data_IF_515277869841
#
_entry.id   IF_515277869841
#
_cell.length_a   1.000
_cell.length_b   1.000
_cell.length_c   1.000
_cell.angle_alpha   90.00
_cell.angle_beta   90.00
_cell.angle_gamma   90.00
#
_symmetry.space_group_name_H-M   'P 1'
#
loop_
_entity.id
_entity.type
_entity.pdbx_description
1 polymer ?
#
# COMPACT_ATOMS: atom_id res chain seq x y z
N UNK A 1 -7.10 -16.47 7.22
CA UNK A 1 -6.71 -14.63 8.11
C UNK A 1 -7.58 -15.37 9.34
N UNK A 2 -6.72 -15.25 10.39
CA UNK A 2 -6.95 -15.21 11.83
C UNK A 2 -6.98 -13.16 12.10
N UNK A 3 -8.11 -13.02 12.69
CA UNK A 3 -8.51 -12.35 13.53
C UNK A 3 -8.41 -12.44 15.24
N UNK A 4 -7.27 -11.41 15.92
CA UNK A 4 -7.07 -11.19 17.05
C UNK A 4 -7.60 -9.50 18.03
N UNK A 5 -8.42 -9.95 18.78
CA UNK A 5 -8.81 -8.66 19.87
C UNK A 5 -7.51 -8.12 20.75
N UNK A 6 -7.41 -7.21 20.81
CA UNK A 6 -6.50 -6.83 22.02
C UNK A 6 -7.28 -5.76 23.20
N UNK A 7 -8.54 -6.24 22.59
CA UNK A 7 -9.48 -5.58 24.20
C UNK A 7 -8.58 -6.64 25.33
N UNK A 8 -8.36 -7.67 25.76
CA UNK A 8 -7.98 -8.53 26.33
C UNK A 8 -6.42 -8.38 26.60
N UNK A 9 -5.85 -9.11 27.65
CA UNK A 9 -4.27 -9.39 27.79
C UNK A 9 -4.10 -10.60 27.22
N UNK A 10 -5.22 -11.82 26.76
CA UNK A 10 -5.46 -13.05 26.35
C UNK A 10 -6.41 -13.13 25.73
N UNK A 11 -6.74 -12.34 24.22
CA UNK A 11 -7.29 -12.79 23.81
C UNK A 11 -6.61 -14.25 22.47
N UNK A 12 -8.23 -15.16 22.19
CA UNK A 12 -7.60 -15.90 21.11
C UNK A 12 -7.53 -15.69 19.98
N UNK A 13 -7.03 -16.05 18.81
CA UNK A 13 -7.12 -15.70 17.50
C UNK A 13 -8.24 -16.25 16.78
N UNK A 14 -8.81 -15.75 16.11
CA UNK A 14 -10.22 -17.12 15.66
C UNK A 14 -10.29 -16.57 14.08
N UNK A 15 -10.16 -17.85 13.35
CA UNK A 15 -9.93 -17.87 12.24
C UNK A 15 -11.56 -17.60 11.45
N UNK A 16 -11.20 -16.39 10.68
CA UNK A 16 -12.25 -15.60 10.19
C UNK A 16 -12.34 -16.03 8.71
N UNK A 17 -12.44 -16.81 7.99
CA UNK A 17 -12.24 -17.25 6.71
C UNK A 17 -11.93 -18.59 6.30
N UNK A 18 -12.51 -19.30 5.16
CA UNK A 18 -12.15 -20.46 4.53
C UNK A 18 -10.59 -20.96 4.21
N UNK A 19 -9.58 -19.80 3.95
CA UNK A 19 -8.34 -19.74 3.68
C UNK A 19 -8.21 -18.61 2.91
N UNK A 20 -7.13 -17.94 2.96
CA UNK A 20 -7.18 -16.76 1.90
C UNK A 20 -5.39 -16.67 1.36
N UNK A 21 -4.92 -17.90 1.35
CA UNK A 21 -3.42 -17.99 0.91
C UNK A 21 -2.53 -16.81 1.77
N UNK A 22 -1.37 -16.46 1.19
CA UNK A 22 -0.31 -16.11 1.52
C UNK A 22 -0.41 -14.49 1.40
N UNK A 23 0.50 -13.39 2.12
CA UNK A 23 0.56 -11.96 1.71
C UNK A 23 -0.97 -11.09 1.95
N UNK A 24 -1.50 -11.72 2.64
CA UNK A 24 -2.83 -11.08 2.77
C UNK A 24 -2.90 -9.15 2.95
N UNK A 25 -1.79 -8.65 3.46
CA UNK A 25 -2.08 -7.43 3.05
C UNK A 25 -3.39 -6.52 3.78
N UNK A 26 -4.43 -7.16 5.00
CA UNK A 26 -5.37 -6.60 4.84
C UNK A 26 -5.77 -5.48 5.30
N UNK A 27 -6.79 -4.89 5.14
CA UNK A 27 -7.70 -3.27 5.54
C UNK A 27 -8.94 -3.17 5.54
N UNK A 28 -9.41 -3.25 6.91
CA UNK A 28 -10.88 -3.02 7.61
C UNK A 28 -11.47 -2.12 6.61
N UNK A 29 -12.45 -2.06 6.33
CA UNK A 29 -13.39 -1.66 5.66
C UNK A 29 -14.03 0.22 7.02
N UNK A 30 -14.17 1.37 6.66
CA UNK A 30 -14.56 2.06 7.73
C UNK A 30 -15.33 1.89 9.01
N UNK A 31 -16.37 1.02 8.65
CA UNK A 31 -17.20 0.70 9.25
C UNK A 31 -17.35 -0.62 10.46
N UNK A 32 -15.85 -1.11 9.58
CA UNK A 32 -15.38 -2.44 10.08
C UNK A 32 -16.21 -3.49 10.21
N UNK A 33 -17.08 -4.19 8.69
CA UNK A 33 -17.59 -4.84 9.11
C UNK A 33 -17.20 -5.95 7.60
N UNK A 34 -15.72 -5.04 6.78
CA UNK A 34 -15.62 -6.07 5.80
C UNK A 34 -14.36 -5.89 5.62
N UNK A 35 -12.97 -6.96 5.14
CA UNK A 35 -12.17 -6.91 5.34
C UNK A 35 -11.31 -7.12 3.99
N UNK A 36 -11.13 -5.68 3.00
CA UNK A 36 -9.96 -6.24 1.68
C UNK A 36 -8.82 -6.76 2.09
N UNK A 37 -8.19 -7.62 0.68
CA UNK A 37 -7.09 -8.27 1.11
C UNK A 37 -6.55 -8.44 -0.37
N UNK A 38 -5.06 -8.62 -0.33
CA UNK A 38 -4.80 -9.82 -1.32
C UNK A 38 -5.07 -11.12 -1.35
N UNK A 39 -5.47 -12.05 -2.48
CA UNK A 39 -5.74 -12.94 -2.05
C UNK A 39 -4.63 -13.45 -3.07
N UNK A 40 -3.69 -14.56 -2.84
CA UNK A 40 -2.84 -15.31 -4.03
C UNK A 40 -3.33 -16.66 -3.59
N UNK A 41 -3.70 -17.60 -4.88
CA UNK A 41 -4.21 -18.92 -4.10
C UNK A 41 -3.26 -20.27 -4.44
N UNK A 42 -2.30 -19.54 -5.01
CA UNK A 42 -0.82 -20.60 -4.72
C UNK A 42 0.07 -20.00 -3.55
N UNK A 43 0.42 -20.82 -2.18
CA UNK A 43 1.70 -20.25 -1.74
C UNK A 43 2.82 -20.23 -2.02
N UNK A 44 3.13 -21.09 -2.81
CA UNK A 44 4.41 -22.18 -3.23
C UNK A 44 4.84 -20.69 -4.60
N UNK A 45 3.84 -20.26 -5.13
CA UNK A 45 3.88 -19.46 -6.79
C UNK A 45 4.35 -17.81 -5.90
N UNK A 46 5.37 -17.45 -5.59
CA UNK A 46 5.21 -15.75 -5.60
C UNK A 46 4.72 -15.18 -6.11
N UNK A 47 3.67 -14.34 -5.73
CA UNK A 47 2.61 -13.08 -6.64
C UNK A 47 1.97 -13.99 -7.55
N UNK A 48 1.93 -15.41 -8.56
CA UNK A 48 0.98 -15.39 -9.19
C UNK A 48 -0.68 -15.50 -8.61
N UNK A 49 -1.04 -14.52 -10.19
CA UNK A 49 -2.39 -14.54 -10.23
C UNK A 49 -3.18 -13.82 -8.60
N UNK A 50 -2.25 -12.91 -8.06
CA UNK A 50 -2.99 -12.15 -7.20
C UNK A 50 -4.50 -11.74 -7.36
N UNK A 51 -5.49 -11.59 -6.67
CA UNK A 51 -6.77 -10.47 -6.80
C UNK A 51 -6.82 -10.07 -5.07
N UNK A 52 -8.12 -9.34 -5.36
CA UNK A 52 -8.25 -7.95 -4.14
C UNK A 52 -9.47 -8.75 -3.74
N UNK A 53 -9.67 -9.06 -2.74
CA UNK A 53 -10.59 -10.24 -2.05
C UNK A 53 -11.49 -8.91 -1.10
N UNK A 54 -12.74 -8.76 -1.06
CA UNK A 54 -13.86 -8.74 0.37
C UNK A 54 -14.38 -9.87 0.61
N UNK A 55 -13.84 -9.51 2.44
CA UNK A 55 -14.53 -10.53 3.52
C UNK A 55 -15.29 -10.40 4.05
N UNK A 56 -16.36 -10.58 4.03
CA UNK A 56 -17.73 -9.80 4.87
C UNK A 56 -17.79 -10.65 6.40
N UNK A 57 -17.40 -9.96 7.59
CA UNK A 57 -17.25 -10.31 8.79
C UNK A 57 -18.11 -10.88 9.25
N UNK A 58 -19.84 -10.54 8.92
CA UNK A 58 -20.83 -11.08 9.45
C UNK A 58 -21.18 -12.42 8.88
N UNK A 59 -21.35 -12.52 7.22
CA UNK A 59 -21.55 -13.68 6.69
C UNK A 59 -20.41 -14.86 6.50
N UNK A 60 -19.09 -14.00 6.46
CA UNK A 60 -18.16 -14.98 5.85
C UNK A 60 -17.92 -15.15 4.59
N UNK A 61 -18.67 -14.48 3.93
CA UNK A 61 -18.64 -14.23 2.43
C UNK A 61 -17.59 -14.01 1.41
N UNK A 62 -16.52 -14.52 1.26
CA UNK A 62 -15.97 -13.99 -0.06
C UNK A 62 -16.24 -13.80 -1.40
N UNK A 63 -15.85 -12.09 -1.78
CA UNK A 63 -15.84 -11.46 -2.92
C UNK A 63 -14.79 -11.23 -3.86
N UNK A 64 -14.24 -12.06 -4.94
CA UNK A 64 -13.26 -11.38 -5.34
C UNK A 64 -13.75 -9.82 -6.59
N UNK A 65 -12.95 -8.69 -5.88
CA UNK A 65 -13.36 -7.47 -6.80
C UNK A 65 -12.75 -7.02 -7.42
N UNK A 66 -11.50 -7.42 -7.91
CA UNK A 66 -10.05 -7.26 -8.78
C UNK A 66 -9.96 -8.60 -8.71
N UNK A 67 -9.06 -9.15 -10.10
CA UNK A 67 -8.55 -10.07 -10.24
C UNK A 67 -7.45 -9.70 -11.59
N UNK A 68 -6.21 -9.96 -10.91
CA UNK A 68 -5.09 -9.57 -11.85
C UNK A 68 -4.84 -10.23 -12.84
N UNK A 69 -5.30 -11.57 -13.21
CA UNK A 69 -5.42 -12.10 -14.76
C UNK A 69 -6.59 -11.56 -15.26
N UNK A 70 -7.29 -11.07 -15.34
CA UNK A 70 -8.39 -9.66 -15.75
C UNK A 70 -7.92 -8.25 -16.38
N UNK A 71 -6.62 -7.69 -15.74
CA UNK A 71 -6.34 -6.13 -16.21
C UNK A 71 -5.38 -6.87 -17.32
N UNK A 72 -5.55 -5.84 -18.08
CA UNK A 72 -4.02 -5.44 -19.08
C UNK A 72 -3.52 -4.37 -18.76
N UNK A 73 -2.23 -4.42 -18.24
CA UNK A 73 -1.62 -3.56 -17.78
C UNK A 73 -0.57 -2.89 -19.04
N UNK A 74 0.05 -3.81 -19.63
CA UNK A 74 0.96 -3.75 -20.59
C UNK A 74 0.80 -5.37 -21.83
N UNK A 75 1.39 -4.26 -22.71
CA UNK A 75 1.86 -5.88 -23.63
C UNK A 75 2.90 -6.40 -23.45
N UNK A 76 3.49 -6.12 -21.94
CA UNK A 76 4.65 -6.83 -21.69
C UNK A 76 4.53 -8.32 -21.52
N UNK A 77 4.32 -9.25 -21.78
CA UNK A 77 4.20 -10.85 -21.33
C UNK A 77 4.71 -11.37 -20.75
N UNK A 78 6.18 -10.53 -20.46
CA UNK A 78 7.42 -11.93 -19.68
C UNK A 78 7.20 -10.96 -17.97
N UNK A 79 6.25 -10.09 -17.62
CA UNK A 79 5.80 -9.73 -16.37
C UNK A 79 4.93 -10.24 -15.28
N UNK A 80 5.24 -10.66 -13.77
CA UNK A 80 4.21 -11.04 -13.04
C UNK A 80 2.67 -9.79 -12.83
N UNK A 81 2.18 -9.85 -13.26
CA UNK A 81 1.14 -8.99 -12.72
C UNK A 81 0.11 -9.49 -11.33
N UNK A 82 0.52 -7.95 -10.65
CA UNK A 82 -0.09 -8.18 -9.07
C UNK A 82 -0.77 -7.14 -8.88
N UNK A 83 -1.77 -7.27 -7.99
CA UNK A 83 -3.02 -6.91 -7.34
C UNK A 83 -2.63 -7.06 -6.17
N UNK A 84 -2.07 -5.63 -4.92
CA UNK A 84 -2.10 -5.79 -3.83
C UNK A 84 -2.28 -4.56 -2.87
N UNK A 85 -2.40 -4.46 -1.44
CA UNK A 85 -2.45 -3.53 -0.51
C UNK A 85 -3.72 -2.27 -0.73
N UNK A 86 -4.52 -3.41 -0.44
CA UNK A 86 -6.15 -2.62 -0.61
C UNK A 86 -6.07 -1.25 0.52
N UNK A 87 -6.43 -0.50 0.65
CA UNK A 87 -6.18 1.02 1.18
C UNK A 87 -8.46 1.71 1.40
N UNK A 88 -8.94 1.59 2.31
CA UNK A 88 -10.23 1.79 2.47
C UNK A 88 -10.29 3.54 2.20
N UNK A 89 -10.39 4.26 1.34
CA UNK A 89 -11.27 5.40 0.83
C UNK A 89 -12.16 5.86 1.53
N UNK A 90 -13.14 4.88 1.36
CA UNK A 90 -14.83 5.04 2.04
C UNK A 90 -15.18 3.99 1.79
N UNK A 91 -16.50 4.41 2.51
CA UNK A 91 -17.48 2.82 2.76
C UNK A 91 -17.76 2.07 1.04
N UNK A 92 -17.49 3.30 0.11
CA UNK A 92 -17.81 3.02 -1.76
C UNK A 92 -16.39 3.01 -2.26
N UNK A 93 -15.81 3.27 -1.86
CA UNK A 93 -13.83 3.40 -2.31
C UNK A 93 -13.04 2.72 -1.80
N UNK A 94 -12.09 1.90 -2.87
CA UNK A 94 -11.24 1.64 -2.45
C UNK A 94 -10.05 1.82 -2.84
N UNK A 95 -8.45 1.68 -2.58
CA UNK A 95 -7.05 2.17 -3.53
C UNK A 95 -6.88 0.95 -3.17
N UNK A 96 -6.40 0.60 -4.14
CA UNK A 96 -5.06 -0.59 -4.57
C UNK A 96 -3.69 -0.10 -5.42
N UNK A 97 -2.64 -1.13 -5.31
CA UNK A 97 -1.68 -1.83 -6.42
C UNK A 97 -1.89 -2.40 -7.27
N UNK A 98 -1.47 -1.97 -8.76
CA UNK A 98 -1.53 -2.64 -9.81
C UNK A 98 0.06 -2.84 -10.32
N UNK A 99 0.94 -3.72 -9.83
CA UNK A 99 2.54 -3.74 -10.24
C UNK A 99 2.49 -4.75 -10.97
N UNK A 100 3.74 -4.60 -11.63
CA UNK A 100 4.39 -5.56 -12.73
C UNK A 100 5.56 -5.48 -12.26
N UNK A 101 6.33 -7.21 -12.16
CA UNK A 101 7.27 -7.65 -11.95
C UNK A 101 7.76 -8.14 -12.67
N UNK A 102 9.17 -7.69 -13.50
CA UNK A 102 9.94 -8.42 -14.40
C UNK A 102 11.06 -9.72 -13.39
N UNK A 103 10.86 -9.82 -12.38
CA UNK A 103 11.12 -10.63 -11.37
C UNK A 103 10.61 -10.40 -10.25
N UNK A 104 9.69 -11.42 -9.64
CA UNK A 104 9.25 -11.65 -8.48
C UNK A 104 9.90 -11.87 -7.48
N UNK A 105 10.63 -13.00 -7.29
CA UNK A 105 11.43 -13.31 -6.66
C UNK A 105 12.70 -12.65 -5.51
N UNK A 106 12.91 -11.48 -6.52
CA UNK A 106 14.27 -10.68 -6.30
C UNK A 106 13.34 -9.30 -6.17
N UNK A 107 12.11 -9.17 -6.37
CA UNK A 107 11.01 -8.10 -6.42
C UNK A 107 11.56 -7.19 -6.84
N UNK A 108 11.83 -7.16 -8.10
CA UNK A 108 12.29 -6.57 -9.89
C UNK A 108 10.84 -6.01 -10.00
N UNK A 109 10.06 -4.90 -9.68
CA UNK A 109 9.41 -3.93 -10.46
C UNK A 109 9.42 -3.34 -11.16
N UNK A 110 8.73 -3.44 -12.66
CA UNK A 110 9.17 -2.55 -13.96
C UNK A 110 8.00 -1.33 -13.55
N UNK A 111 6.60 -1.37 -13.04
CA UNK A 111 5.68 -0.81 -13.28
C UNK A 111 4.87 -0.40 -11.55
N UNK A 112 4.58 0.38 -11.15
CA UNK A 112 3.46 0.48 -10.31
C UNK A 112 2.61 1.30 -10.17
N UNK A 113 0.94 1.03 -10.09
CA UNK A 113 0.12 2.21 -10.18
C UNK A 113 -1.05 1.63 -9.00
N UNK A 114 -0.97 3.07 -8.56
CA UNK A 114 -2.68 3.13 -7.76
C UNK A 114 -3.63 3.06 -8.68
N UNK A 115 -4.64 2.14 -8.36
CA UNK A 115 -6.22 2.08 -9.01
C UNK A 115 -6.95 2.62 -7.66
N UNK A 116 -7.81 3.30 -8.11
CA UNK A 116 -9.13 3.47 -7.12
C UNK A 116 -10.24 2.48 -7.85
N UNK A 117 -11.22 1.96 -7.02
CA UNK A 117 -12.09 1.30 -7.03
C UNK A 117 -13.42 1.86 -6.53
N UNK A 118 -14.44 1.61 -7.35
CA UNK A 118 -15.51 2.51 -6.42
C UNK A 118 -16.97 1.09 -6.97
N UNK A 119 -16.77 0.70 -5.79
CA UNK A 119 -17.92 -0.28 -5.09
C UNK A 119 -19.24 -0.13 -5.90
N UNK A 120 -19.82 0.63 -6.24
CA UNK A 120 -20.78 1.47 -6.84
C UNK A 120 -21.46 1.41 -8.31
N UNK A 121 -19.87 1.42 -8.66
CA UNK A 121 -19.85 1.76 -10.55
C UNK A 121 -19.64 0.30 -10.82
N UNK A 122 -18.97 -0.37 -9.74
CA UNK A 122 -17.98 -1.46 -10.08
C UNK A 122 -16.80 -1.44 -11.07
N UNK A 123 -16.42 0.13 -11.48
CA UNK A 123 -15.45 0.46 -11.99
C UNK A 123 -14.32 0.93 -11.13
N UNK A 124 -12.76 0.47 -11.83
CA UNK A 124 -11.22 1.29 -11.25
C UNK A 124 -10.90 2.45 -12.39
N UNK A 125 -10.03 3.20 -11.57
CA UNK A 125 -9.77 4.58 -12.24
C UNK A 125 -8.23 4.71 -11.87
N UNK A 126 -7.33 4.60 -12.60
CA UNK A 126 -6.29 5.22 -12.49
C UNK A 126 -5.90 6.29 -11.65
N UNK A 127 -4.99 6.39 -10.31
CA UNK A 127 -5.11 7.91 -10.12
C UNK A 127 -3.14 7.98 -9.43
N UNK A 128 -2.57 7.05 -9.91
CA UNK A 128 -1.32 7.52 -9.78
C UNK A 128 -0.45 6.53 -10.03
N UNK A 129 1.06 7.10 -10.43
CA UNK A 129 2.15 6.03 -10.96
C UNK A 129 2.15 4.88 -12.47
N UNK A 130 3.02 4.13 -12.54
CA UNK A 130 2.98 3.76 -13.85
C UNK A 130 4.38 3.59 -14.03
N UNK A 131 5.14 3.58 -14.99
CA UNK A 131 6.98 3.62 -15.55
C UNK A 131 7.39 4.33 -14.76
N UNK A 132 8.50 4.08 -14.49
CA UNK A 132 9.73 5.13 -14.10
C UNK A 132 10.87 4.65 -15.17
N UNK A 133 11.42 5.67 -15.94
CA UNK A 133 11.86 5.86 -16.71
C UNK A 133 13.39 6.79 -16.98
N UNK A 134 14.17 6.86 -17.73
CA UNK A 134 15.34 8.22 -17.92
C UNK A 134 15.00 8.36 -19.05
N UNK A 135 15.01 9.99 -19.32
CA UNK A 135 14.84 10.79 -20.61
C UNK A 135 16.26 10.79 -21.50
N UNK A 136 15.90 10.52 -22.82
CA UNK A 136 17.57 10.93 -23.44
C UNK A 136 18.61 11.62 -22.78
N UNK A 137 18.55 12.35 -22.09
CA UNK A 137 19.10 13.50 -21.05
C UNK A 137 19.76 12.67 -19.96
N UNK A 138 19.04 11.61 -19.45
CA UNK A 138 19.61 10.99 -18.10
C UNK A 138 18.49 11.20 -16.77
N UNK A 139 17.60 12.48 -17.51
CA UNK A 139 16.58 12.92 -16.76
C UNK A 139 15.03 11.77 -15.85
N UNK A 140 14.72 11.44 -14.49
CA UNK A 140 14.04 10.92 -14.10
C UNK A 140 12.99 10.92 -14.11
N UNK A 141 12.37 10.31 -15.09
CA UNK A 141 10.66 10.43 -15.50
C UNK A 141 9.93 9.35 -15.16
N UNK A 142 8.81 9.86 -15.39
CA UNK A 142 7.15 9.03 -14.40
C UNK A 142 8.15 8.71 -13.38
N UNK A 143 7.04 7.64 -12.38
CA UNK A 143 7.10 7.24 -11.07
C UNK A 143 6.67 5.70 -10.94
N UNK A 144 6.64 5.13 -10.26
CA UNK A 144 6.15 3.81 -9.91
C UNK A 144 5.28 4.18 -8.10
N UNK A 145 4.26 3.89 -8.05
CA UNK A 145 3.66 4.69 -7.14
C UNK A 145 2.99 3.45 -6.36
N UNK A 146 3.57 3.40 -4.98
CA UNK A 146 3.40 2.04 -3.54
C UNK A 146 3.10 2.54 -2.67
N UNK A 147 2.53 1.56 -1.21
CA UNK A 147 2.86 1.90 -0.40
C UNK A 147 1.43 2.49 0.04
N UNK A 148 0.31 2.78 -0.45
CA UNK A 148 -0.60 3.43 -0.14
C UNK A 148 -1.03 3.58 1.01
N UNK A 149 -1.39 4.79 1.56
CA UNK A 149 -2.16 4.86 2.86
C UNK A 149 -3.04 5.79 3.13
N UNK A 150 -4.16 6.23 4.00
CA UNK A 150 -5.08 7.03 3.81
C UNK A 150 -5.34 7.33 5.64
N UNK A 151 -4.78 9.07 5.17
CA UNK A 151 -4.78 9.96 6.40
C UNK A 151 -6.99 10.40 6.37
N UNK A 152 -6.62 10.15 7.77
CA UNK A 152 -7.81 10.68 7.99
C UNK A 152 -8.24 11.85 9.33
N UNK A 153 -7.81 13.32 8.90
CA UNK A 153 -7.74 14.35 9.44
C UNK A 153 -8.90 14.16 10.65
N UNK A 154 -9.08 14.92 11.51
CA UNK A 154 -10.19 15.48 12.55
C UNK A 154 -11.57 16.02 11.51
N UNK A 155 -11.05 16.67 10.26
CA UNK A 155 -11.96 17.46 9.55
C UNK A 155 -12.53 16.65 8.42
N UNK A 156 -11.86 15.66 8.32
CA UNK A 156 -12.42 14.55 7.22
C UNK A 156 -11.78 14.82 5.89
N UNK A 157 -10.98 15.61 5.67
CA UNK A 157 -9.99 15.64 4.36
C UNK A 157 -9.19 14.29 4.36
N UNK A 158 -10.14 13.43 3.49
CA UNK A 158 -9.08 12.50 2.97
C UNK A 158 -7.97 12.79 1.94
N UNK A 159 -6.80 12.56 2.24
CA UNK A 159 -5.92 12.37 1.34
C UNK A 159 -5.00 10.69 1.37
N UNK A 160 -4.77 10.86 0.25
CA UNK A 160 -4.08 9.35 0.18
C UNK A 160 -2.55 10.17 0.24
N UNK A 161 -1.49 9.22 1.08
CA UNK A 161 -0.02 8.94 1.01
C UNK A 161 0.28 7.77 0.28
N UNK A 162 1.15 7.91 -0.48
CA UNK A 162 2.35 6.95 -1.12
C UNK A 162 3.41 7.65 -1.53
N UNK A 163 4.17 6.28 -2.14
CA UNK A 163 5.77 6.42 -2.14
C UNK A 163 5.70 6.59 -3.33
N UNK A 164 6.57 7.62 -4.37
CA UNK A 164 6.99 7.34 -5.56
C UNK A 164 8.41 6.98 -5.61
N UNK A 165 8.67 5.80 -6.67
CA UNK A 165 9.80 5.62 -6.80
C UNK A 165 9.96 5.75 -8.08
N UNK A 166 11.29 6.54 -8.17
CA UNK A 166 11.96 6.65 -9.11
C UNK A 166 13.09 5.84 -9.80
N UNK A 167 13.24 5.28 -10.51
CA UNK A 167 14.63 4.08 -11.25
C UNK A 167 14.17 2.62 -9.66
N UNK A 168 15.58 2.59 -9.41
CA UNK A 168 15.46 1.60 -8.51
C UNK A 168 15.63 1.87 -6.75
N UNK A 169 16.08 2.97 -6.83
CA UNK A 169 16.15 3.68 -5.20
C UNK A 169 15.52 4.80 -4.51
N UNK A 170 15.52 5.79 -5.51
CA UNK A 170 14.91 7.21 -5.11
C UNK A 170 13.62 7.34 -4.64
N UNK A 171 13.02 7.64 -3.74
CA UNK A 171 12.21 7.59 -3.05
C UNK A 171 11.53 8.68 -2.67
N UNK A 172 10.39 9.74 -3.40
CA UNK A 172 9.68 10.68 -2.60
C UNK A 172 8.34 10.29 -1.66
N UNK A 173 8.30 11.22 -0.67
CA UNK A 173 6.73 10.66 0.18
C UNK A 173 6.28 11.40 -0.77
N UNK A 174 4.69 11.44 -1.04
CA UNK A 174 3.48 11.92 -2.11
C UNK A 174 2.23 11.77 -1.40
N UNK A 175 1.37 13.34 -1.34
CA UNK A 175 0.29 13.33 -0.94
C UNK A 175 -0.54 13.76 -2.02
N UNK A 176 -1.93 13.13 -2.19
CA UNK A 176 -2.45 13.25 -2.92
C UNK A 176 -4.36 13.76 -2.41
N UNK A 177 -4.69 15.00 -2.34
CA UNK A 177 -6.33 15.03 -1.70
C UNK A 177 -7.57 14.21 -2.64
N UNK A 178 -8.03 13.33 -2.31
CA UNK A 178 -9.23 12.77 -2.75
C UNK A 178 -10.02 13.11 -2.99
N UNK A 179 -10.88 12.63 -4.04
CA UNK A 179 -10.96 11.68 -4.72
C UNK A 179 -9.72 11.48 -6.11
N UNK A 180 -9.61 12.69 -6.45
CA UNK A 180 -9.10 13.04 -7.75
C UNK A 180 -7.81 14.61 -7.68
N UNK A 181 -7.50 14.77 -6.42
CA UNK A 181 -7.23 16.18 -6.43
C UNK A 181 -5.60 15.85 -6.50
N UNK A 182 -4.98 17.21 -6.52
CA UNK A 182 -3.72 17.59 -7.08
C UNK A 182 -2.54 16.66 -6.19
N UNK A 183 -1.21 16.32 -7.30
CA UNK A 183 -0.45 15.31 -6.16
C UNK A 183 0.81 16.47 -5.58
N UNK A 184 1.06 16.43 -4.47
CA UNK A 184 2.77 17.23 -3.95
C UNK A 184 3.33 16.12 -3.75
N UNK A 185 4.75 16.39 -3.41
CA UNK A 185 5.72 16.11 -2.38
C UNK A 185 5.38 16.42 -1.11
N UNK A 186 5.65 15.20 -0.48
CA UNK A 186 5.52 16.46 1.45
C UNK A 186 6.94 16.27 1.83
N UNK A 187 7.29 17.38 1.82
CA UNK A 187 8.80 17.64 2.49
C UNK A 187 9.38 17.34 3.95
N UNK A 188 9.24 15.51 3.70
CA UNK A 188 10.24 15.17 4.78
C UNK A 188 12.04 16.01 5.15
N UNK A 189 12.32 16.03 3.73
CA UNK A 189 14.00 16.25 3.79
C UNK A 189 14.75 15.20 4.69
N UNK A 190 14.00 13.43 3.97
CA UNK A 190 14.53 12.51 4.76
C UNK A 190 15.46 11.68 3.57
N UNK A 191 16.65 12.00 3.51
CA UNK A 191 17.60 10.81 2.37
C UNK A 191 16.77 9.60 2.35
N UNK A 192 16.98 8.89 3.73
CA UNK A 192 16.53 7.43 4.35
C UNK A 192 14.99 7.17 3.64
N UNK A 193 14.10 7.66 3.65
CA UNK A 193 12.90 7.63 3.30
C UNK A 193 12.70 6.45 2.17
N UNK A 194 11.93 5.55 2.98
CA UNK A 194 11.37 4.31 2.42
C UNK A 194 9.88 4.41 2.24
N UNK A 195 8.93 4.65 2.59
CA UNK A 195 7.38 3.89 2.96
C UNK A 195 7.13 2.92 3.98
N UNK A 196 6.46 2.49 4.14
CA UNK A 196 5.10 3.41 4.14
C UNK A 196 5.34 4.55 4.71
N UNK A 197 3.85 5.43 4.90
CA UNK A 197 3.96 6.42 5.56
C UNK A 197 2.64 6.60 6.27
N UNK A 198 2.28 7.08 7.02
CA UNK A 198 1.10 7.48 7.92
C UNK A 198 1.33 8.98 8.79
N UNK A 199 0.04 9.22 9.14
CA UNK A 199 0.24 10.72 9.86
C UNK A 199 -0.42 10.43 10.78
N UNK A 200 -0.61 10.75 12.23
CA UNK A 200 -1.16 10.82 13.44
C UNK A 200 -1.26 11.88 14.17
N UNK A 201 -1.88 12.65 14.34
CA UNK A 201 -1.48 13.48 15.92
C UNK A 201 -0.49 14.90 15.88
N UNK A 202 -0.48 14.61 14.30
CA UNK A 202 1.02 16.23 14.00
C UNK A 202 2.38 15.38 13.59
N UNK A 203 2.14 13.89 13.57
CA UNK A 203 3.32 13.59 13.80
C UNK A 203 3.00 12.43 11.95
N UNK A 204 4.53 12.66 11.41
CA UNK A 204 4.48 11.99 10.36
C UNK A 204 5.28 10.96 10.70
N UNK A 205 4.79 9.46 10.23
CA UNK A 205 5.41 8.48 10.76
C UNK A 205 5.81 7.15 9.55
N UNK A 206 7.54 6.84 8.95
CA UNK A 206 7.46 6.34 7.97
C UNK A 206 8.84 5.65 7.77
N UNK A 207 8.79 4.80 7.33
CA UNK A 207 9.53 3.21 7.24
C UNK A 207 10.79 4.27 6.41
N UNK A 208 11.98 3.98 6.72
CA UNK A 208 13.66 4.47 6.15
C UNK A 208 14.26 3.13 6.49
N UNK A 209 15.13 3.28 5.30
CA UNK A 209 16.72 2.48 5.12
C UNK A 209 17.74 3.09 4.64
N UNK A 210 18.68 2.63 5.38
CA UNK A 210 19.83 3.58 5.52
C UNK A 210 20.52 3.05 4.43
N UNK A 211 22.24 3.63 3.93
CA UNK A 211 22.97 3.11 3.00
C UNK A 211 23.44 1.91 3.00
N UNK A 212 23.25 1.35 4.24
CA UNK A 212 23.38 -0.69 4.74
C UNK A 212 22.37 -1.55 4.42
N UNK A 213 21.32 -0.84 4.20
CA UNK A 213 19.93 -1.39 3.88
C UNK A 213 19.51 -1.54 5.38
N UNK A 214 19.84 -1.32 6.26
CA UNK A 214 19.26 -1.24 7.46
C UNK A 214 17.73 -0.59 7.91
N UNK A 215 16.73 -1.23 8.22
CA UNK A 215 15.60 -0.85 7.88
C UNK A 215 15.13 -0.33 9.81
N UNK A 216 14.38 0.55 9.42
CA UNK A 216 13.65 1.58 10.61
C UNK A 216 12.55 1.78 10.61
N UNK A 217 11.80 2.20 11.62
CA UNK A 217 10.72 3.36 11.65
C UNK A 217 11.44 4.51 12.25
N UNK A 218 10.82 5.81 11.37
CA UNK A 218 10.60 6.83 11.87
C UNK A 218 9.55 7.70 11.91
N UNK A 219 9.90 8.74 13.15
CA UNK A 219 9.18 9.96 13.40
C UNK A 219 9.16 11.15 13.75
N UNK A 220 8.40 12.24 13.04
CA UNK A 220 8.75 14.02 12.92
C UNK A 220 7.53 14.40 13.01
N UNK A 221 7.51 15.21 14.48
CA UNK A 221 6.53 15.69 14.83
C UNK A 221 6.31 17.24 14.08
N UNK A 222 5.55 18.10 14.57
CA UNK A 222 5.69 19.91 14.08
C UNK A 222 5.59 19.65 11.88
N UNK A 223 4.54 18.79 11.92
CA UNK A 223 4.52 18.54 10.75
C UNK A 223 6.47 17.98 9.40
N UNK A 224 6.93 17.79 10.40
CA UNK A 224 7.87 17.81 9.86
C UNK A 224 9.16 18.27 9.82
N UNK A 225 8.82 19.35 10.62
CA UNK A 225 9.95 20.48 11.08
C UNK A 225 10.70 20.06 11.99
N UNK A 226 10.47 19.17 13.39
CA UNK A 226 10.99 18.83 14.12
C UNK A 226 11.77 17.24 14.19
N UNK A 227 12.84 17.25 14.59
CA UNK A 227 14.13 16.25 14.82
C UNK A 227 13.74 14.62 14.61
N UNK A 228 13.69 13.91 13.46
CA UNK A 228 13.59 12.97 13.34
C UNK A 228 13.99 12.23 14.52
N UNK A 229 13.04 11.00 15.06
CA UNK A 229 13.74 10.12 16.32
C UNK A 229 13.53 8.41 15.26
N UNK A 230 14.18 7.54 15.29
CA UNK A 230 14.20 6.34 14.94
C UNK A 230 14.07 5.48 15.46
N UNK A 231 13.56 4.38 15.07
CA UNK A 231 13.68 2.54 15.93
C UNK A 231 14.66 1.84 14.74
N UNK A 232 15.31 1.93 14.81
CA UNK A 232 16.25 0.58 13.64
C UNK A 232 15.24 -0.98 14.23
N UNK A 233 15.60 -1.83 13.25
CA UNK A 233 15.86 -3.27 13.02
C UNK A 233 15.89 -3.71 12.06
N UNK A 234 16.39 -5.31 12.49
CA UNK A 234 17.25 -6.26 11.38
C UNK A 234 15.83 -6.41 10.78
N UNK A 235 15.36 -6.52 9.56
CA UNK A 235 14.87 -7.01 8.87
C UNK A 235 13.95 -6.64 7.45
N UNK A 236 12.57 -6.81 7.11
CA UNK A 236 12.06 -5.94 5.75
C UNK A 236 11.23 -4.89 6.82
N UNK A 237 11.21 -3.71 5.82
CA UNK A 237 10.29 -3.20 6.06
C UNK A 237 8.93 -3.18 6.50
N UNK A 238 8.50 -3.07 7.38
CA UNK A 238 7.07 -3.50 7.65
C UNK A 238 6.24 -2.51 7.77
N UNK A 239 5.03 -2.59 7.28
CA UNK A 239 3.94 -1.78 7.37
C UNK A 239 3.48 -1.45 8.60
N UNK A 240 3.72 -0.31 8.97
CA UNK A 240 3.13 0.28 10.70
C UNK A 240 1.74 0.32 10.46
N UNK A 241 1.18 -0.15 11.61
CA UNK A 241 0.02 0.28 12.06
C UNK A 241 -0.47 0.68 13.06
N UNK A 242 -1.40 2.10 13.15
CA UNK A 242 -1.44 2.16 14.59
C UNK A 242 -2.55 1.55 15.15
N UNK A 243 -2.50 1.56 16.09
CA UNK A 243 -3.09 1.05 17.78
C UNK A 243 -3.90 2.11 18.62
N UNK A 244 -4.99 2.23 18.85
CA UNK A 244 -5.72 3.20 19.55
C UNK A 244 -6.41 2.32 20.69
#
# INVERSE_FOLDING_TARGET
LYLLSLLDNASAAVNISAGMGSYANPAFSPDGRRIAVQYAPDPELVWASTSIVLLDLTTRQQQVIVDSRRLKTSENTETTTVVDRPVWVSDSLLVYVLAEYSDPESGRMSKSTLYMYDFKKQQHVRIAGGESYYSAEGEAMGFKAVMPAVVSEKDRSRSLLFAAVRGATDRAPMKMALPAGNKGVIELNDPEFFGPMLYLDGHWIYGTMNEEGVTGISWRAGEGKEPKQTLNFAGRIIYPAIIR
#
